data_IF_139559761011
#
_entry.id   IF_139559761011
#
_cell.length_a   1.000
_cell.length_b   1.000
_cell.length_c   1.000
_cell.angle_alpha   90.00
_cell.angle_beta   90.00
_cell.angle_gamma   90.00
#
_symmetry.space_group_name_H-M   'P 1'
#
loop_
_entity.id
_entity.type
_entity.pdbx_description
1 polymer ?
#
# COMPACT_ATOMS: atom_id res chain seq x y z
N UNK A 1 -35.84 -7.84 -62.79
CA UNK A 1 -36.51 -7.22 -62.42
C UNK A 1 -37.68 -8.20 -63.45
N UNK A 2 -37.62 -7.82 -64.65
CA UNK A 2 -38.50 -8.75 -65.90
C UNK A 2 -38.81 -9.86 -65.14
N UNK A 3 -37.44 -10.63 -64.95
CA UNK A 3 -38.08 -12.71 -65.10
C UNK A 3 -38.76 -11.91 -63.76
N UNK A 4 -38.54 -11.67 -62.86
CA UNK A 4 -39.29 -11.92 -61.57
C UNK A 4 -40.85 -11.58 -61.42
N UNK A 5 -41.09 -10.22 -62.26
CA UNK A 5 -42.47 -9.97 -63.11
C UNK A 5 -42.96 -11.12 -64.13
N UNK A 6 -42.25 -11.93 -64.84
CA UNK A 6 -42.88 -12.79 -65.33
C UNK A 6 -43.16 -14.15 -64.54
N UNK A 7 -42.72 -14.24 -63.57
CA UNK A 7 -42.58 -15.61 -62.78
C UNK A 7 -44.37 -15.01 -62.03
N UNK A 8 -44.43 -14.29 -61.12
CA UNK A 8 -45.60 -13.60 -60.82
C UNK A 8 -47.03 -14.09 -61.47
N UNK A 9 -46.40 -13.37 -62.89
CA UNK A 9 -47.26 -13.66 -63.48
C UNK A 9 -48.34 -15.38 -64.20
N UNK A 10 -47.00 -15.88 -63.96
CA UNK A 10 -47.46 -17.52 -64.01
C UNK A 10 -48.09 -17.94 -62.88
N UNK A 11 -47.84 -17.02 -61.63
CA UNK A 11 -48.69 -18.12 -60.46
C UNK A 11 -49.88 -16.90 -59.61
N UNK A 12 -50.68 -16.85 -60.35
CA UNK A 12 -52.17 -15.92 -59.74
C UNK A 12 -52.24 -16.36 -58.74
N UNK A 13 -51.98 -17.47 -57.63
CA UNK A 13 -52.38 -17.67 -56.41
C UNK A 13 -51.98 -16.93 -55.32
N UNK A 14 -50.38 -15.85 -55.98
CA UNK A 14 -49.52 -14.95 -55.26
C UNK A 14 -50.54 -13.49 -55.07
N UNK A 15 -50.97 -13.06 -53.81
CA UNK A 15 -51.96 -12.15 -53.63
C UNK A 15 -50.99 -10.76 -53.11
N UNK A 16 -49.51 -11.18 -52.70
CA UNK A 16 -48.42 -10.43 -52.24
C UNK A 16 -47.06 -10.39 -52.36
N UNK A 17 -45.94 -9.80 -52.68
CA UNK A 17 -45.03 -9.91 -52.52
C UNK A 17 -44.00 -8.66 -52.23
N UNK A 18 -42.79 -9.17 -51.57
CA UNK A 18 -41.95 -7.81 -51.25
C UNK A 18 -40.40 -8.55 -52.06
N UNK A 19 -40.14 -7.56 -53.05
CA UNK A 19 -39.23 -7.82 -53.73
C UNK A 19 -38.36 -6.42 -52.52
N UNK A 20 -37.41 -6.70 -52.41
CA UNK A 20 -35.98 -5.86 -52.45
C UNK A 20 -35.43 -5.61 -53.73
N UNK A 21 -35.56 -4.62 -53.60
CA UNK A 21 -35.34 -3.64 -55.11
C UNK A 21 -33.83 -3.20 -54.81
N UNK A 22 -33.53 -2.70 -53.78
CA UNK A 22 -32.03 -2.06 -53.56
C UNK A 22 -31.89 -2.13 -51.91
N UNK A 23 -30.81 -2.09 -51.45
CA UNK A 23 -30.40 -2.14 -50.38
C UNK A 23 -29.24 -1.47 -50.28
N UNK A 24 -29.48 -0.18 -49.50
CA UNK A 24 -28.21 0.29 -48.26
C UNK A 24 -27.10 -0.42 -47.70
N UNK A 25 -25.80 0.29 -47.43
CA UNK A 25 -25.32 -0.14 -46.58
C UNK A 25 -24.85 0.55 -45.72
N UNK A 26 -25.68 -0.03 -44.53
CA UNK A 26 -24.77 1.01 -43.31
C UNK A 26 -23.83 1.57 -42.66
N UNK A 27 -23.13 2.66 -42.36
CA UNK A 27 -22.29 3.15 -42.04
C UNK A 27 -21.88 2.40 -40.76
N UNK A 28 -20.85 2.09 -40.21
CA UNK A 28 -19.60 1.46 -39.18
C UNK A 28 -19.45 2.74 -38.29
N UNK A 29 -19.19 3.42 -37.39
CA UNK A 29 -18.95 4.19 -36.92
C UNK A 29 -17.63 3.63 -36.08
N UNK A 30 -16.45 4.61 -36.28
CA UNK A 30 -15.18 4.51 -35.63
C UNK A 30 -15.44 4.09 -34.44
N UNK A 31 -14.25 3.19 -33.79
CA UNK A 31 -14.43 3.16 -31.71
C UNK A 31 -13.08 3.84 -31.29
N UNK A 32 -13.06 4.74 -30.78
CA UNK A 32 -11.98 5.45 -30.49
C UNK A 32 -10.78 4.82 -29.21
N UNK A 33 -9.90 4.53 -29.36
CA UNK A 33 -8.72 3.94 -28.25
C UNK A 33 -9.57 4.31 -26.95
N UNK A 34 -9.45 3.52 -25.73
CA UNK A 34 -9.74 3.56 -24.41
C UNK A 34 -8.62 3.23 -23.67
N UNK A 35 -8.49 4.14 -22.55
CA UNK A 35 -7.51 3.76 -21.36
C UNK A 35 -8.05 3.09 -20.00
N UNK A 36 -7.89 1.99 -19.93
CA UNK A 36 -8.62 1.59 -18.48
C UNK A 36 -7.72 1.52 -17.22
N UNK A 37 -7.94 2.10 -16.34
CA UNK A 37 -6.66 2.53 -15.63
C UNK A 37 -7.43 1.36 -14.02
N UNK A 38 -6.86 0.09 -14.06
CA UNK A 38 -7.19 -0.66 -12.74
C UNK A 38 -6.56 -0.74 -10.93
N UNK A 39 -5.32 0.18 -11.22
CA UNK A 39 -4.92 0.62 -10.18
C UNK A 39 -4.28 1.97 -10.82
N UNK A 40 -4.27 3.01 -9.56
CA UNK A 40 -4.08 4.45 -9.07
C UNK A 40 -2.98 4.64 -9.04
N UNK A 41 -1.77 5.58 -9.91
CA UNK A 41 -0.92 5.79 -9.41
C UNK A 41 -0.50 6.80 -8.10
N UNK A 42 0.11 6.01 -6.86
CA UNK A 42 0.58 7.20 -5.92
C UNK A 42 1.22 8.49 -6.17
N UNK A 43 -0.19 8.61 -5.78
CA UNK A 43 0.13 10.46 -6.49
C UNK A 43 0.82 11.30 -5.10
N UNK A 44 2.30 11.53 -5.63
CA UNK A 44 3.01 12.46 -4.35
C UNK A 44 2.35 13.16 -4.03
N UNK A 45 1.66 13.10 -2.46
CA UNK A 45 0.45 14.03 -2.33
C UNK A 45 1.09 15.49 -1.37
N UNK A 46 1.40 16.24 -2.44
CA UNK A 46 2.11 17.54 -2.31
C UNK A 46 0.86 19.28 -2.97
N UNK A 47 -0.50 18.50 -2.81
CA UNK A 47 -1.29 19.07 -3.76
C UNK A 47 -2.35 19.73 -1.77
N UNK A 48 -1.86 20.84 -1.75
CA UNK A 48 -3.02 21.29 -0.49
C UNK A 48 -4.51 21.35 -1.15
N UNK A 49 -4.65 20.87 -2.35
CA UNK A 49 -6.24 21.15 -2.20
C UNK A 49 -6.91 19.71 -2.63
N UNK A 50 -6.49 19.29 -2.33
CA UNK A 50 -7.33 17.92 -2.62
C UNK A 50 -8.34 17.78 -1.27
N UNK A 51 -9.72 17.54 -1.80
CA UNK A 51 -10.70 17.30 -1.00
C UNK A 51 -10.57 16.04 0.45
N UNK A 52 -11.02 16.67 1.41
CA UNK A 52 -10.96 15.95 2.63
C UNK A 52 -11.90 14.37 2.71
N UNK A 53 -12.45 13.81 1.45
CA UNK A 53 -13.17 12.31 1.48
C UNK A 53 -12.56 11.77 0.14
N UNK A 54 -11.66 12.41 0.00
CA UNK A 54 -10.92 11.55 -0.97
C UNK A 54 -9.37 10.77 -0.28
N UNK A 55 -9.41 10.47 0.76
CA UNK A 55 -8.12 9.77 1.40
C UNK A 55 -7.74 8.65 0.38
N UNK A 56 -6.62 8.70 -0.19
CA UNK A 56 -5.89 7.98 -1.04
C UNK A 56 -5.05 7.10 -0.09
N UNK A 57 -5.71 5.55 -0.34
CA UNK A 57 -4.69 4.79 0.38
C UNK A 57 -3.61 4.43 -1.08
N UNK A 58 -2.40 3.95 0.01
CA UNK A 58 -1.15 3.35 -0.96
C UNK A 58 -1.50 2.59 -0.76
N UNK A 59 -2.11 1.48 -1.63
CA UNK A 59 -2.22 0.15 -1.60
C UNK A 59 -1.07 -0.45 -2.57
N UNK A 60 -0.26 -1.36 -1.87
CA UNK A 60 1.24 -1.86 -2.41
C UNK A 60 0.50 -3.06 -3.55
N UNK A 61 0.77 -3.37 -4.36
CA UNK A 61 0.73 -3.98 -5.71
C UNK A 61 1.14 -4.79 -5.53
N UNK A 62 0.25 -6.44 -5.92
CA UNK A 62 0.81 -7.94 -5.80
C UNK A 62 1.61 -8.33 -6.89
N UNK A 63 2.28 -8.95 -7.01
CA UNK A 63 3.42 -9.61 -8.13
C UNK A 63 1.75 -9.97 -9.20
N UNK A 64 2.21 -9.72 -10.62
CA UNK A 64 1.47 -10.51 -11.98
C UNK A 64 -0.23 -9.68 -11.66
N UNK A 65 -0.22 -8.64 -11.03
CA UNK A 65 -1.20 -7.82 -11.29
C UNK A 65 -1.32 -6.63 -12.30
N UNK A 66 -2.24 -6.92 -12.68
CA UNK A 66 -3.02 -6.13 -13.90
C UNK A 66 -3.12 -4.40 -13.56
N UNK A 67 -2.53 -3.59 -14.17
CA UNK A 67 -1.88 -2.46 -14.00
C UNK A 67 -3.19 -1.67 -14.39
N UNK A 68 -2.97 -1.62 -15.67
CA UNK A 68 -3.37 -0.92 -16.84
C UNK A 68 -4.17 -1.44 -18.10
N UNK A 69 -4.59 -1.29 -19.10
CA UNK A 69 -5.20 -1.67 -20.06
C UNK A 69 -5.40 -0.56 -21.55
N UNK A 70 -4.59 -0.54 -22.32
CA UNK A 70 -4.55 0.22 -23.62
C UNK A 70 -5.49 -0.39 -24.14
N UNK A 71 -6.98 -0.40 -24.97
CA UNK A 71 -7.28 -0.57 -25.70
C UNK A 71 -7.16 0.06 -27.63
N UNK A 72 -7.05 -1.41 -28.45
CA UNK A 72 -6.85 -0.33 -29.67
C UNK A 72 -8.62 0.07 -30.20
N UNK A 73 -7.75 1.05 -30.84
CA UNK A 73 -9.13 1.80 -31.60
C UNK A 73 -9.62 0.78 -32.94
N UNK A 74 -10.96 0.97 -33.30
CA UNK A 74 -11.94 -0.03 -34.64
C UNK A 74 -12.30 1.31 -35.13
N UNK A 75 -11.46 0.99 -36.35
CA UNK A 75 -11.92 1.95 -37.59
C UNK A 75 -13.27 1.63 -38.53
N UNK A 76 -13.86 2.11 -38.42
CA UNK A 76 -15.09 2.09 -38.88
C UNK A 76 -15.04 2.23 -40.48
N UNK A 77 -16.55 1.41 -41.14
CA UNK A 77 -16.55 1.54 -42.23
C UNK A 77 -17.64 2.47 -42.88
N UNK A 78 -17.48 3.20 -43.73
CA UNK A 78 -18.71 4.26 -44.86
C UNK A 78 -19.69 3.07 -45.17
N UNK A 79 -20.27 3.84 -44.97
CA UNK A 79 -21.93 3.44 -45.57
C UNK A 79 -22.40 4.08 -47.20
N UNK A 80 -23.41 3.61 -47.62
CA UNK A 80 -23.86 4.20 -48.93
C UNK A 80 -25.38 3.60 -48.76
N UNK A 81 -25.90 5.32 -49.22
CA UNK A 81 -27.73 5.24 -49.28
C UNK A 81 -27.73 4.57 -50.57
N UNK A 82 -29.58 4.37 -50.13
CA UNK A 82 -30.40 3.71 -52.01
C UNK A 82 -29.78 4.72 -53.05
N UNK A 83 -28.99 5.72 -52.38
CA UNK A 83 -28.82 6.63 -54.06
C UNK A 83 -27.49 6.49 -54.54
N UNK A 84 -26.81 5.58 -53.70
CA UNK A 84 -25.41 5.66 -54.32
C UNK A 84 -24.48 6.01 -53.23
N UNK A 85 -24.97 7.23 -52.65
CA UNK A 85 -24.35 8.46 -51.95
C UNK A 85 -23.34 7.92 -50.75
N UNK A 86 -22.33 8.49 -50.23
CA UNK A 86 -21.30 7.65 -49.61
C UNK A 86 -21.61 8.47 -47.78
N UNK A 87 -22.20 7.24 -47.15
CA UNK A 87 -22.51 8.01 -45.80
C UNK A 87 -20.85 7.93 -45.30
N UNK A 88 -20.18 9.46 -44.69
CA UNK A 88 -19.19 9.22 -44.50
C UNK A 88 -19.00 9.31 -42.86
N UNK A 89 -18.02 8.69 -42.28
CA UNK A 89 -17.85 8.63 -40.70
C UNK A 89 -17.48 9.99 -40.22
N UNK A 90 -17.97 10.23 -38.81
CA UNK A 90 -17.70 11.47 -37.99
C UNK A 90 -15.77 11.37 -38.05
N UNK A 91 -15.45 12.00 -37.89
CA UNK A 91 -13.89 12.23 -37.65
C UNK A 91 -14.13 11.65 -35.94
N UNK A 92 -12.78 11.24 -35.34
CA UNK A 92 -12.36 10.96 -34.15
C UNK A 92 -11.24 11.48 -33.81
N UNK A 93 -10.61 11.86 -32.65
CA UNK A 93 -9.68 11.46 -32.17
C UNK A 93 -9.05 10.73 -31.55
N UNK A 94 -7.64 10.18 -32.33
CA UNK A 94 -7.15 9.64 -31.32
C UNK A 94 -6.13 9.33 -30.35
N UNK A 95 -6.25 8.75 -29.69
CA UNK A 95 -5.28 8.87 -28.25
C UNK A 95 -3.95 7.83 -28.44
N UNK A 96 -3.21 8.29 -28.36
CA UNK A 96 -2.04 7.91 -28.72
C UNK A 96 -1.76 6.75 -27.03
N UNK A 97 -0.96 5.49 -26.91
CA UNK A 97 -0.74 5.11 -25.55
C UNK A 97 -0.17 5.82 -24.50
N UNK A 98 -0.58 6.26 -23.56
CA UNK A 98 0.17 7.28 -22.55
C UNK A 98 1.22 5.97 -21.60
N UNK A 99 0.96 5.01 -21.90
CA UNK A 99 1.82 4.16 -20.88
C UNK A 99 3.23 4.05 -21.04
N UNK A 100 4.04 4.88 -21.12
CA UNK A 100 5.69 4.74 -20.85
C UNK A 100 5.76 3.88 -19.92
N UNK A 101 6.56 2.88 -20.05
CA UNK A 101 7.36 2.30 -18.66
C UNK A 101 9.11 2.34 -18.73
N UNK A 102 9.81 2.51 -17.70
CA UNK A 102 10.63 2.89 -16.76
C UNK A 102 11.40 1.87 -17.13
N UNK A 103 11.07 0.90 -16.39
CA UNK A 103 11.99 -0.50 -16.35
C UNK A 103 11.26 -1.67 -16.31
N UNK A 104 12.00 -3.09 -16.08
CA UNK A 104 11.41 -4.14 -15.85
C UNK A 104 10.21 -4.42 -15.01
N UNK A 105 10.37 -3.61 -14.09
CA UNK A 105 9.13 -3.52 -12.65
C UNK A 105 7.55 -3.67 -13.59
N UNK A 106 7.65 -3.62 -14.95
CA UNK A 106 5.94 -3.66 -15.23
C UNK A 106 6.12 -4.34 -16.72
N UNK A 107 5.97 -5.42 -16.95
CA UNK A 107 5.83 -5.77 -18.22
C UNK A 107 4.18 -6.05 -19.23
N UNK A 108 4.34 -6.01 -20.39
CA UNK A 108 3.44 -5.79 -21.11
C UNK A 108 2.51 -7.07 -22.06
N UNK A 109 1.79 -7.35 -21.82
CA UNK A 109 1.07 -8.71 -23.04
C UNK A 109 -0.18 -8.09 -24.01
N UNK A 110 0.72 -8.21 -25.14
CA UNK A 110 -0.20 -7.59 -26.64
C UNK A 110 -0.96 -8.46 -27.17
N UNK A 111 -2.40 -8.44 -26.92
CA UNK A 111 -3.40 -8.91 -27.73
C UNK A 111 -3.60 -8.53 -29.12
N UNK A 112 -4.90 -8.53 -29.51
CA UNK A 112 -5.11 -8.44 -31.19
C UNK A 112 -6.00 -6.93 -30.64
N UNK A 113 -6.68 -6.71 -29.55
CA UNK A 113 -7.21 -5.50 -29.39
C UNK A 113 -6.80 -4.82 -28.29
N UNK A 114 -5.73 -4.68 -27.22
CA UNK A 114 -5.13 -4.34 -26.44
C UNK A 114 -3.71 -4.81 -26.35
N UNK A 115 -3.29 -3.61 -25.21
CA UNK A 115 -2.18 -4.04 -24.45
C UNK A 115 -2.46 -3.87 -22.74
N UNK A 116 -1.88 -4.80 -22.31
CA UNK A 116 -2.27 -5.19 -20.92
C UNK A 116 -1.13 -5.23 -20.54
N UNK A 117 -0.83 -3.85 -18.82
CA UNK A 117 0.19 -3.73 -17.99
C UNK A 117 -0.04 -4.61 -17.08
N UNK A 118 1.25 -5.29 -16.41
CA UNK A 118 1.55 -6.05 -15.61
C UNK A 118 2.41 -5.83 -14.44
N UNK A 119 2.24 -5.97 -13.10
CA UNK A 119 3.45 -5.67 -12.43
C UNK A 119 4.26 -6.88 -12.46
N UNK A 120 5.82 -7.10 -12.83
CA UNK A 120 6.09 -7.98 -12.44
C UNK A 120 7.19 -7.99 -10.75
N UNK A 121 6.95 -6.98 -9.94
CA UNK A 121 7.45 -7.05 -8.63
C UNK A 121 6.15 -6.67 -8.22
N UNK A 122 6.40 -7.26 -6.53
CA UNK A 122 5.84 -6.44 -5.46
C UNK A 122 5.97 -4.93 -5.43
N UNK A 123 5.06 -3.77 -5.03
CA UNK A 123 5.45 -2.84 -4.52
C UNK A 123 4.70 -1.60 -4.51
N UNK A 124 5.13 -0.31 -4.81
CA UNK A 124 4.01 0.82 -5.19
C UNK A 124 4.08 1.11 -6.81
N UNK A 125 3.17 1.21 -7.19
CA UNK A 125 3.22 2.02 -8.46
C UNK A 125 3.22 3.21 -8.60
N UNK A 126 4.26 3.89 -9.47
CA UNK A 126 5.57 5.19 -9.49
C UNK A 126 4.89 5.80 -10.54
N UNK A 127 5.38 6.76 -11.01
CA UNK A 127 4.81 7.76 -11.87
C UNK A 127 6.31 8.91 -12.35
N UNK A 128 7.40 9.15 -12.90
CA UNK A 128 7.86 10.05 -13.37
C UNK A 128 8.09 10.46 -14.06
N UNK A 129 9.22 11.31 -14.68
CA UNK A 129 9.51 11.72 -16.03
C UNK A 129 9.69 10.88 -17.07
N UNK A 130 10.30 9.82 -16.41
CA UNK A 130 10.78 8.43 -17.43
C UNK A 130 10.13 7.62 -17.71
N UNK A 131 8.50 7.55 -16.71
CA UNK A 131 7.38 6.57 -16.58
C UNK A 131 7.24 6.27 -15.79
N UNK A 132 6.36 4.90 -16.11
CA UNK A 132 5.63 4.13 -14.80
C UNK A 132 6.32 3.03 -14.18
N UNK A 133 7.01 2.68 -13.35
CA UNK A 133 7.53 1.29 -12.76
C UNK A 133 6.96 1.25 -11.33
N UNK A 134 7.07 0.00 -10.84
CA UNK A 134 6.77 -0.61 -9.38
C UNK A 134 8.18 -0.49 -8.50
N UNK A 135 8.05 0.02 -7.53
CA UNK A 135 9.37 0.41 -6.16
C UNK A 135 8.78 -0.27 -5.46
N UNK A 136 9.60 -1.08 -4.53
CA UNK A 136 9.67 -1.78 -3.06
C UNK A 136 9.51 -1.00 -2.08
N UNK A 137 9.84 0.62 -2.24
CA UNK A 137 9.67 1.31 -1.09
C UNK A 137 8.78 2.45 -1.64
N UNK A 138 8.23 3.23 -0.66
CA UNK A 138 7.24 4.17 -0.29
C UNK A 138 7.80 4.69 0.25
N UNK A 139 8.29 6.62 -0.22
CA UNK A 139 8.47 7.36 0.64
C UNK A 139 7.54 8.61 0.48
N UNK A 140 6.89 8.66 2.06
CA UNK A 140 5.68 9.72 2.23
C UNK A 140 6.49 11.15 3.37
N UNK A 141 6.17 11.87 3.07
CA UNK A 141 6.38 13.13 4.23
C UNK A 141 5.76 12.86 5.78
N UNK A 142 4.22 12.78 5.11
CA UNK A 142 3.88 12.39 6.35
C UNK A 142 2.67 11.24 6.40
N UNK A 143 1.98 10.49 7.82
CA UNK A 143 0.79 9.62 7.58
C UNK A 143 -0.30 10.22 8.28
N UNK A 144 -1.34 10.46 7.98
CA UNK A 144 -2.20 10.95 9.07
C UNK A 144 -3.52 10.49 8.63
N UNK A 145 -4.28 10.26 9.53
CA UNK A 145 -5.70 9.92 8.83
C UNK A 145 -6.60 10.82 7.77
N UNK A 146 -6.06 11.79 8.04
CA UNK A 146 -6.22 13.23 6.55
C UNK A 146 -5.64 13.18 5.32
N UNK A 147 -4.26 12.72 5.54
CA UNK A 147 -3.38 12.74 4.27
C UNK A 147 -3.43 11.43 3.54
N UNK A 148 -3.19 10.21 4.22
CA UNK A 148 -2.72 9.11 3.73
C UNK A 148 -3.68 7.63 3.95
N UNK A 149 -4.59 8.36 5.21
CA UNK A 149 -5.43 6.93 6.13
C UNK A 149 -4.51 6.21 6.45
N UNK A 150 -5.41 5.03 6.57
CA UNK A 150 -4.54 3.89 6.98
C UNK A 150 -3.74 3.18 6.07
N UNK A 151 -2.24 2.98 6.05
CA UNK A 151 -1.54 2.14 5.49
C UNK A 151 -1.74 0.53 5.94
N UNK A 152 -2.58 -0.33 5.05
CA UNK A 152 -2.01 -1.89 4.80
C UNK A 152 -1.36 -2.10 3.89
N UNK A 153 -0.46 -3.39 4.08
CA UNK A 153 0.09 -4.46 3.49
C UNK A 153 -0.59 -5.84 3.70
N UNK A 154 -1.32 -6.33 2.28
CA UNK A 154 -1.63 -7.22 2.50
C UNK A 154 -0.93 -8.50 1.84
N UNK A 155 0.15 -7.73 1.60
CA UNK A 155 1.69 -9.03 1.30
C UNK A 155 2.88 -9.47 2.25
N UNK A 156 2.95 -10.50 2.57
CA UNK A 156 3.75 -11.15 3.01
C UNK A 156 5.19 -10.90 2.33
N UNK A 157 5.55 -9.97 1.58
CA UNK A 157 6.62 -9.56 0.80
C UNK A 157 7.09 -8.33 1.45
N UNK A 158 8.54 -8.11 1.30
CA UNK A 158 9.42 -7.25 2.24
C UNK A 158 9.32 -6.23 1.37
N UNK A 159 8.35 -5.07 1.93
CA UNK A 159 8.25 -3.44 1.31
C UNK A 159 8.71 -2.37 2.15
N UNK A 160 9.20 -1.59 1.87
CA UNK A 160 10.20 -0.30 2.55
C UNK A 160 9.45 0.83 2.62
N UNK A 161 8.75 1.06 4.00
CA UNK A 161 8.17 2.49 4.62
C UNK A 161 9.12 3.47 4.66
N UNK A 162 9.42 4.70 3.99
CA UNK A 162 10.20 5.79 4.72
C UNK A 162 9.52 6.98 5.01
N UNK A 163 9.07 6.76 6.10
CA UNK A 163 8.75 8.95 6.45
C UNK A 163 9.83 9.42 6.76
N UNK A 164 9.71 10.39 5.91
CA UNK A 164 11.17 11.83 6.72
C UNK A 164 10.01 13.09 6.45
N UNK A 165 9.60 13.64 8.07
CA UNK A 165 9.16 15.05 8.34
C UNK A 165 10.24 15.77 8.41
N UNK A 166 10.64 17.19 7.61
CA UNK A 166 11.47 17.92 7.86
C UNK A 166 10.98 18.99 9.20
N UNK A 167 10.06 19.28 9.48
CA UNK A 167 9.41 19.92 10.21
C UNK A 167 9.15 19.08 12.33
N UNK A 168 10.59 19.63 12.53
CA UNK A 168 10.61 18.81 13.82
C UNK A 168 9.79 19.15 15.05
N UNK A 169 8.94 20.23 14.84
CA UNK A 169 7.53 20.62 15.37
C UNK A 169 6.68 19.85 15.36
N UNK A 170 6.54 18.92 14.22
CA UNK A 170 5.33 17.78 13.56
C UNK A 170 5.90 16.47 13.62
N UNK A 171 4.70 15.99 13.67
CA UNK A 171 4.56 14.42 13.52
C UNK A 171 4.49 13.75 12.17
N UNK A 172 6.21 13.06 11.89
CA UNK A 172 6.01 12.24 10.85
C UNK A 172 4.60 10.85 10.56
N UNK A 173 4.29 10.26 11.52
CA UNK A 173 3.11 9.68 11.66
C UNK A 173 2.12 10.30 12.71
N UNK A 174 1.26 11.09 12.65
CA UNK A 174 -0.08 11.78 13.35
C UNK A 174 -0.74 11.30 14.05
N UNK A 175 -1.32 10.05 13.04
CA UNK A 175 -2.32 9.32 13.14
C UNK A 175 -2.71 8.32 12.26
N UNK A 176 -3.66 7.22 12.66
CA UNK A 176 -4.05 6.19 11.94
C UNK A 176 -3.73 4.46 12.67
N UNK A 177 -3.74 3.63 11.81
CA UNK A 177 -2.91 2.82 12.02
C UNK A 177 -1.81 2.22 10.51
N UNK A 178 -0.85 2.33 10.67
CA UNK A 178 0.44 1.73 9.98
C UNK A 178 0.47 0.01 10.27
N UNK A 179 -0.06 -1.04 9.34
CA UNK A 179 -0.26 -2.12 8.95
C UNK A 179 0.81 -2.78 7.95
N UNK A 180 2.08 -3.15 8.15
CA UNK A 180 3.14 -3.71 7.29
C UNK A 180 4.11 -4.57 7.99
N UNK A 181 3.47 -5.43 8.51
CA UNK A 181 4.16 -7.02 8.61
C UNK A 181 4.99 -7.47 8.64
N UNK A 182 5.06 -7.67 7.57
CA UNK A 182 6.49 -8.03 6.75
C UNK A 182 7.93 -6.78 6.35
N UNK A 183 7.37 -5.93 6.60
CA UNK A 183 8.14 -4.75 6.11
C UNK A 183 8.94 -3.96 6.89
N UNK A 184 9.91 -3.26 6.31
CA UNK A 184 10.95 -2.15 6.69
C UNK A 184 10.17 -0.96 7.26
N UNK A 185 9.76 -0.25 8.24
CA UNK A 185 9.37 1.14 8.37
C UNK A 185 10.56 2.19 9.02
N UNK A 186 11.00 3.01 8.18
CA UNK A 186 11.85 4.00 8.59
C UNK A 186 11.22 5.43 8.79
N UNK A 187 11.17 6.14 10.05
CA UNK A 187 10.78 7.14 10.38
C UNK A 187 11.80 8.28 10.75
N UNK A 188 11.68 9.18 10.10
CA UNK A 188 12.77 10.46 10.15
C UNK A 188 12.30 11.66 10.60
N UNK A 189 11.44 11.80 11.98
CA UNK A 189 10.85 12.46 12.83
C UNK A 189 9.75 11.83 13.78
N UNK A 190 8.94 12.76 14.56
CA UNK A 190 8.41 12.08 15.63
C UNK A 190 6.70 11.02 14.99
N UNK A 191 6.80 10.23 16.04
CA UNK A 191 5.88 9.50 15.89
C UNK A 191 4.61 9.99 17.45
N UNK A 192 3.09 10.20 16.31
CA UNK A 192 2.12 10.34 17.32
C UNK A 192 1.60 9.60 18.21
N UNK A 193 0.55 10.01 18.42
CA UNK A 193 -0.68 8.86 18.67
C UNK A 193 -1.33 7.54 18.07
N UNK A 194 -0.85 6.94 17.51
CA UNK A 194 -0.83 5.87 16.44
C UNK A 194 -0.58 4.31 16.87
N UNK A 195 -1.29 3.29 16.17
CA UNK A 195 -0.51 1.87 16.04
C UNK A 195 0.52 1.43 14.81
N UNK A 196 1.36 1.16 15.11
CA UNK A 196 2.54 0.63 14.39
C UNK A 196 2.68 -0.92 13.98
N UNK A 197 2.59 -1.70 13.12
CA UNK A 197 3.14 -3.19 13.45
C UNK A 197 3.81 -3.35 11.96
N UNK A 198 5.33 -4.26 11.71
CA UNK A 198 6.30 -3.82 11.05
C UNK A 198 7.36 -5.56 10.71
N UNK A 199 7.68 -5.33 10.29
CA UNK A 199 8.79 -6.51 10.42
C UNK A 199 10.10 -5.67 11.19
N UNK A 200 11.18 -4.76 10.78
CA UNK A 200 12.08 -4.39 11.32
C UNK A 200 11.56 -2.62 11.49
N UNK A 201 11.35 -1.83 12.93
CA UNK A 201 10.82 -0.58 12.68
C UNK A 201 12.55 0.11 13.28
N UNK A 202 12.68 1.52 12.74
CA UNK A 202 13.47 2.70 12.91
C UNK A 202 12.65 3.82 12.97
N UNK A 203 12.24 4.60 14.22
CA UNK A 203 12.44 5.58 14.63
C UNK A 203 13.32 6.45 14.89
N UNK A 204 13.75 7.71 14.09
CA UNK A 204 14.89 8.77 14.86
C UNK A 204 14.00 9.76 15.86
N UNK A 205 13.04 9.79 16.00
CA UNK A 205 12.89 10.85 17.10
C UNK A 205 11.52 10.51 18.05
N UNK A 206 11.23 11.15 18.71
CA UNK A 206 10.17 10.73 19.90
C UNK A 206 8.89 9.68 19.61
N UNK A 207 8.47 9.08 20.19
CA UNK A 207 6.73 8.22 20.45
C UNK A 207 6.09 8.99 21.14
N UNK A 208 5.09 8.81 21.26
CA UNK A 208 3.90 9.96 21.68
C UNK A 208 3.89 8.66 23.16
N UNK A 209 2.86 9.64 24.57
CA UNK A 209 2.34 8.08 25.11
C UNK A 209 2.00 6.96 25.24
N UNK A 210 0.59 7.63 23.87
CA UNK A 210 -0.45 6.90 23.35
C UNK A 210 -0.12 5.75 21.83
N UNK A 211 1.29 5.68 21.68
CA UNK A 211 1.81 5.11 20.77
C UNK A 211 1.68 3.28 20.77
N UNK A 212 1.01 3.04 20.03
CA UNK A 212 1.40 0.83 20.36
C UNK A 212 2.32 0.86 19.21
N UNK A 213 3.40 0.31 18.95
CA UNK A 213 4.57 -0.50 18.36
C UNK A 213 4.90 -1.92 18.66
N UNK A 214 4.58 -2.53 16.99
CA UNK A 214 4.57 -4.07 17.34
C UNK A 214 5.62 -4.29 16.21
N UNK A 215 6.72 -5.11 16.31
CA UNK A 215 7.30 -5.52 15.27
C UNK A 215 8.49 -6.88 15.98
N UNK A 216 9.51 -7.17 14.78
CA UNK A 216 10.62 -7.83 15.15
C UNK A 216 11.35 -7.26 15.84
N UNK A 217 11.61 -6.28 14.97
CA UNK A 217 13.39 -5.48 15.56
C UNK A 217 12.81 -4.14 15.53
N UNK A 218 13.49 -3.57 16.56
CA UNK A 218 12.85 -2.06 17.31
C UNK A 218 14.27 -1.00 17.47
N UNK A 219 14.16 0.04 16.87
CA UNK A 219 15.30 1.20 16.65
C UNK A 219 14.21 1.90 17.51
N UNK A 220 14.53 2.55 17.82
CA UNK A 220 14.12 4.42 18.86
C UNK A 220 14.82 5.50 19.66
N UNK A 221 14.89 6.21 18.87
CA UNK A 221 16.03 7.24 19.89
C UNK A 221 15.11 7.60 21.17
N UNK A 222 13.93 7.95 21.09
CA UNK A 222 13.10 8.24 22.45
C UNK A 222 11.69 7.69 22.36
N UNK A 223 11.15 6.63 23.37
CA UNK A 223 10.45 5.90 23.98
C UNK A 223 9.59 6.68 24.88
N UNK A 224 8.08 6.85 24.53
CA UNK A 224 7.13 7.20 25.80
C UNK A 224 6.00 5.67 25.66
N UNK A 225 5.84 5.26 24.58
CA UNK A 225 4.70 4.88 24.46
C UNK A 225 4.41 3.30 25.24
N UNK A 226 3.89 2.21 24.52
CA UNK A 226 3.86 0.76 24.43
C UNK A 226 4.24 0.41 23.00
N UNK A 227 5.32 -0.94 23.25
CA UNK A 227 5.90 -1.69 22.32
C UNK A 227 6.19 -3.20 22.87
N UNK A 228 6.01 -3.59 21.76
CA UNK A 228 6.65 -5.54 22.02
C UNK A 228 6.72 -6.22 20.80
N UNK A 229 8.11 -6.66 20.80
CA UNK A 229 9.00 -7.18 19.97
C UNK A 229 10.23 -8.06 20.39
N UNK A 230 10.48 -8.76 19.67
CA UNK A 230 11.82 -9.73 19.44
C UNK A 230 13.58 -9.35 20.38
N UNK A 231 13.80 -7.80 19.36
CA UNK A 231 15.02 -7.24 20.13
C UNK A 231 14.23 -5.51 20.00
N UNK A 232 15.11 -4.91 20.90
CA UNK A 232 14.19 -3.33 21.73
C UNK A 232 16.11 -2.79 21.40
N UNK A 233 16.21 -1.51 20.60
CA UNK A 233 17.15 -0.63 21.09
C UNK A 233 16.77 0.42 21.35
N UNK A 234 16.74 1.29 22.28
CA UNK A 234 15.95 2.19 22.67
C UNK A 234 17.48 3.52 23.19
N UNK A 235 17.43 4.68 22.93
CA UNK A 235 18.36 5.60 23.27
C UNK A 235 18.07 6.04 24.57
N UNK A 236 16.18 6.41 24.95
CA UNK A 236 16.02 7.43 25.59
C UNK A 236 14.59 6.48 25.99
N UNK A 237 14.42 5.39 27.13
CA UNK A 237 13.30 5.52 27.72
C UNK A 237 12.60 6.50 28.46
N UNK A 238 11.31 6.77 28.33
CA UNK A 238 10.85 8.09 29.54
C UNK A 238 9.06 7.66 29.72
N UNK A 239 9.05 6.97 30.64
CA UNK A 239 7.53 6.74 31.02
C UNK A 239 6.99 5.74 29.94
N UNK A 240 7.60 4.62 28.97
CA UNK A 240 7.32 4.19 28.46
C UNK A 240 7.06 2.68 29.00
N UNK A 241 6.93 1.65 28.24
CA UNK A 241 6.31 0.06 28.46
C UNK A 241 6.88 -0.53 27.41
N UNK A 242 7.91 -1.59 27.66
CA UNK A 242 8.43 -2.02 26.74
C UNK A 242 8.55 -4.21 27.51
N UNK A 243 7.69 -4.35 25.96
CA UNK A 243 7.84 -5.94 26.13
C UNK A 243 8.58 -7.02 25.04
N UNK A 244 9.18 -7.52 25.36
CA UNK A 244 10.10 -7.85 24.39
C UNK A 244 11.11 -9.14 25.01
N UNK A 245 12.14 -10.07 23.98
CA UNK A 245 12.72 -10.98 24.43
C UNK A 245 14.07 -10.34 24.95
N UNK A 246 14.97 -9.43 24.23
CA UNK A 246 16.21 -8.61 24.36
C UNK A 246 15.63 -6.93 24.51
N UNK A 247 16.18 -6.43 25.65
CA UNK A 247 15.81 -4.90 25.73
C UNK A 247 17.19 -4.32 25.94
N UNK A 248 17.81 -3.38 25.03
CA UNK A 248 19.09 -2.57 25.12
C UNK A 248 18.72 -1.24 24.99
N UNK A 249 19.29 -0.13 26.62
CA UNK A 249 18.57 0.76 26.95
C UNK A 249 19.46 1.70 27.00
N UNK A 250 19.95 2.92 26.63
CA UNK A 250 20.89 3.97 26.99
C UNK A 250 20.82 4.49 28.13
N UNK A 251 19.64 5.29 28.14
CA UNK A 251 19.29 6.07 29.14
C UNK A 251 17.67 5.50 29.36
N UNK A 252 17.19 4.99 30.95
CA UNK A 252 16.28 4.22 31.45
C UNK A 252 15.38 5.81 32.66
N UNK A 253 14.38 6.32 32.33
CA UNK A 253 13.98 7.10 33.33
C UNK A 253 12.21 7.17 32.96
N UNK A 254 11.98 6.28 33.80
CA UNK A 254 10.21 6.48 34.85
C UNK A 254 9.64 5.12 33.33
N UNK A 255 10.48 4.17 33.32
CA UNK A 255 10.40 2.75 32.63
C UNK A 255 9.85 1.80 32.90
N UNK A 256 8.98 1.02 32.40
CA UNK A 256 8.20 -0.13 32.92
C UNK A 256 9.56 -1.68 31.64
N UNK A 257 10.03 -2.18 31.99
CA UNK A 257 10.49 -3.15 30.68
C UNK A 257 10.36 -4.67 31.59
N UNK A 258 9.60 -5.56 30.64
CA UNK A 258 9.26 -7.08 30.83
C UNK A 258 10.15 -7.58 29.65
N UNK A 259 11.56 -8.56 30.08
CA UNK A 259 11.96 -9.02 28.82
C UNK A 259 12.78 -10.28 29.88
N UNK A 260 13.50 -11.35 28.78
CA UNK A 260 14.12 -12.33 29.50
C UNK A 260 15.43 -11.71 29.41
N UNK A 261 15.82 -10.84 28.70
CA UNK A 261 17.31 -9.94 28.60
C UNK A 261 17.36 -8.45 29.15
N UNK A 262 17.98 -8.31 29.73
CA UNK A 262 17.88 -6.02 30.20
C UNK A 262 19.18 -5.60 30.10
N UNK A 263 19.56 -4.73 28.77
CA UNK A 263 20.96 -4.69 29.36
C UNK A 263 20.58 -2.91 29.15
N UNK A 264 21.07 -2.51 30.07
CA UNK A 264 20.71 -0.80 30.36
C UNK A 264 22.01 -0.02 30.94
N UNK A 265 22.53 1.22 29.73
CA UNK A 265 23.62 2.03 30.63
C UNK A 265 23.09 2.68 31.33
N UNK A 266 22.27 3.72 31.53
CA UNK A 266 21.79 4.35 33.21
C UNK A 266 20.88 3.80 33.30
N UNK A 267 20.64 3.94 34.53
CA UNK A 267 19.40 3.40 35.00
C UNK A 267 19.20 4.36 35.87
N UNK A 268 18.29 5.83 35.59
CA UNK A 268 17.99 6.82 36.08
C UNK A 268 16.68 6.47 37.37
N UNK A 269 15.91 7.42 37.27
CA UNK A 269 14.67 6.87 38.89
C UNK A 269 13.22 6.79 38.07
N UNK A 270 12.58 5.85 39.21
CA UNK A 270 10.69 4.85 38.78
C UNK A 270 11.07 4.56 37.74
N UNK A 271 12.02 3.63 37.44
CA UNK A 271 12.10 2.18 37.12
C UNK A 271 11.34 1.06 37.24
N UNK A 272 11.01 0.24 36.64
CA UNK A 272 10.00 -1.11 36.73
C UNK A 272 10.50 -2.53 35.72
N UNK A 273 11.72 -2.95 36.55
CA UNK A 273 11.97 -3.96 35.64
C UNK A 273 11.63 -5.11 35.77
N UNK A 274 11.03 -6.16 34.96
CA UNK A 274 11.60 -7.74 35.10
C UNK A 274 11.71 -8.42 34.20
N UNK A 275 12.89 -8.66 34.80
CA UNK A 275 14.23 -9.25 33.97
C UNK A 275 13.91 -10.76 34.37
N UNK A 276 13.43 -11.79 33.42
CA UNK A 276 13.50 -12.78 32.95
C UNK A 276 15.06 -14.05 33.18
N UNK A 277 15.50 -13.46 32.35
CA UNK A 277 17.06 -14.40 33.03
C UNK A 277 17.98 -13.49 33.09
N UNK A 278 18.58 -12.23 32.30
CA UNK A 278 19.51 -11.69 32.66
C UNK A 278 19.21 -9.94 32.67
N UNK A 279 19.63 -9.43 33.98
CA UNK A 279 19.95 -8.21 33.85
C UNK A 279 21.14 -7.72 33.95
N UNK A 280 21.47 -6.77 33.04
CA UNK A 280 22.93 -6.17 33.23
C UNK A 280 22.60 -4.69 33.26
N UNK A 281 23.68 -3.21 33.75
CA UNK A 281 23.35 -2.29 34.25
C UNK A 281 25.09 -2.11 34.20
N UNK A 282 25.26 -1.18 33.29
CA UNK A 282 27.25 -0.85 32.96
C UNK A 282 27.34 0.23 33.87
N UNK A 283 26.63 1.29 33.91
CA UNK A 283 27.33 2.48 34.52
C UNK A 283 26.10 3.18 35.41
N UNK A 284 25.61 4.08 35.46
CA UNK A 284 24.85 4.35 36.94
C UNK A 284 23.43 4.07 37.23
N UNK A 285 23.43 3.27 38.76
CA UNK A 285 22.45 3.54 39.28
C UNK A 285 21.10 4.36 39.66
N UNK A 286 20.70 4.93 39.71
CA UNK A 286 19.87 6.09 41.03
C UNK A 286 18.76 5.46 41.58
N UNK A 287 18.48 6.52 42.42
CA UNK A 287 17.58 5.88 43.41
C UNK A 287 15.97 5.83 43.21
N UNK A 288 15.05 4.92 43.88
CA UNK A 288 13.78 4.51 43.75
C UNK A 288 13.40 4.03 41.91
N UNK A 289 14.32 2.46 41.72
CA UNK A 289 13.90 0.91 40.89
C UNK A 289 13.72 0.55 41.67
N UNK A 290 12.66 -0.23 41.06
CA UNK A 290 11.76 -1.59 41.22
C UNK A 290 12.78 -2.49 40.86
N UNK A 291 13.28 -3.35 40.69
CA UNK A 291 13.41 -5.09 40.34
C UNK A 291 12.87 -6.02 40.77
N UNK A 292 12.14 -6.70 40.24
CA UNK A 292 11.01 -7.31 40.20
C UNK A 292 11.80 -9.34 39.58
N UNK A 293 12.51 -9.59 40.56
CA UNK A 293 12.95 -11.21 39.67
C UNK A 293 11.75 -12.12 40.14
N UNK A 294 11.64 -12.78 39.32
CA UNK A 294 10.99 -14.55 39.78
C UNK A 294 11.57 -15.25 39.64
N UNK A 295 11.14 -16.22 40.75
CA UNK A 295 12.03 -17.89 40.62
C UNK A 295 12.03 -18.72 39.49
N UNK A 296 12.77 -19.04 38.73
CA UNK A 296 12.90 -19.93 37.34
C UNK A 296 12.32 -21.06 38.05
N UNK A 297 11.64 -21.51 38.90
CA UNK A 297 10.62 -22.80 39.12
C UNK A 297 9.19 -22.35 38.86
N UNK A 298 8.83 -21.24 38.97
CA UNK A 298 7.29 -20.83 38.31
C UNK A 298 7.58 -20.12 37.15
N UNK A 299 8.55 -20.06 36.50
CA UNK A 299 8.63 -19.54 34.68
C UNK A 299 8.35 -20.64 34.07
N UNK A 300 8.85 -21.96 34.23
CA UNK A 300 8.31 -23.05 33.47
C UNK A 300 7.00 -23.58 33.44
N UNK A 301 6.39 -23.23 34.20
CA UNK A 301 4.82 -23.98 35.39
C UNK A 301 3.59 -23.08 34.38
N UNK A 302 4.12 -21.63 33.98
CA UNK A 302 2.97 -20.63 33.32
C UNK A 302 3.73 -20.51 31.68
N UNK A 303 4.94 -21.13 31.33
CA UNK A 303 4.79 -20.60 29.89
C UNK A 303 3.86 -21.70 29.38
N UNK A 304 3.71 -22.82 29.83
CA UNK A 304 3.02 -23.68 28.61
C UNK A 304 1.44 -23.79 29.29
N UNK A 305 0.60 -23.09 30.08
CA UNK A 305 -0.63 -22.61 30.50
C UNK A 305 -0.54 -21.11 29.39
N UNK A 306 -0.07 -20.29 29.25
CA UNK A 306 -0.17 -18.99 28.86
C UNK A 306 0.00 -19.47 27.16
N UNK A 307 1.07 -20.44 26.65
CA UNK A 307 0.87 -20.42 24.83
C UNK A 307 -0.29 -21.61 24.86
N UNK A 308 -0.81 -22.10 25.48
CA UNK A 308 -2.25 -23.02 25.14
C UNK A 308 -3.47 -22.22 25.13
N UNK A 309 -3.09 -20.69 26.10
CA UNK A 309 -4.18 -19.84 26.04
C UNK A 309 -4.52 -19.09 24.79
N UNK A 310 -3.17 -19.17 23.96
CA UNK A 310 -2.84 -18.34 22.91
C UNK A 310 -3.70 -18.99 21.70
N UNK A 311 -3.63 -20.38 21.80
CA UNK A 311 -3.87 -21.13 20.16
C UNK A 311 -5.36 -21.46 20.45
N UNK A 312 -5.92 -21.13 21.30
CA UNK A 312 -7.37 -21.12 21.28
C UNK A 312 -8.07 -19.64 20.95
#
# INVERSE_FOLDING_TARGET
IDDFILSIQKNPSIKEIELEIAKGVDKIEHKSDEIIYHRDVNKEYFDENISHDEGGYCEPIGKNELLFEYIYRILGKEGRNLRGEILHLNPIAFLDNPFIIKDESIYTEKLEDRIKYFSANYGFLNKDRAGYCIENSLKLSQIGLKTTGTIKSNTDENINLEITNFDTSDDGIKSGIVNVQASNIKVNGNVGATKIYGKNISIKGLTHAKSEIFAQDIFIATHKGTLQADTVYIKNLENGTIIAKNVFVENCLGGKIEAENIYICNLLTNNTLYPRKNLIITNNIKFKNNILVSPLVSIENNSDTECENLKN
#
